data_IF_326430047540
#
_entry.id   IF_326430047540
#
_cell.length_a   1.000
_cell.length_b   1.000
_cell.length_c   1.000
_cell.angle_alpha   90.00
_cell.angle_beta   90.00
_cell.angle_gamma   90.00
#
_symmetry.space_group_name_H-M   'P 1'
#
loop_
_entity.id
_entity.type
_entity.pdbx_description
1 polymer ?
#
# COMPACT_ATOMS: atom_id res chain seq x y z
N UNK A 1 -19.02 6.68 -1.03
CA UNK A 1 -19.74 5.66 -2.22
C UNK A 1 -18.01 4.73 -2.07
N UNK A 2 -16.66 4.92 -1.52
CA UNK A 2 -15.73 4.03 -1.17
C UNK A 2 -15.83 3.11 0.06
N UNK A 3 -16.36 3.67 0.73
CA UNK A 3 -15.88 3.05 2.28
C UNK A 3 -17.09 2.09 2.31
N UNK A 4 -17.15 1.12 2.21
CA UNK A 4 -17.09 -0.62 2.48
C UNK A 4 -17.69 -1.07 4.04
N UNK A 5 -18.52 -1.61 4.64
CA UNK A 5 -18.70 -2.28 6.08
C UNK A 5 -17.27 -3.37 6.45
N UNK A 6 -16.94 -3.27 6.80
CA UNK A 6 -15.77 -3.95 7.69
C UNK A 6 -15.02 -3.66 9.08
N UNK A 7 -14.70 -3.89 9.73
CA UNK A 7 -14.43 -3.81 11.27
C UNK A 7 -12.61 -4.61 11.37
N UNK A 8 -12.31 -4.71 9.96
CA UNK A 8 -10.54 -5.30 9.83
C UNK A 8 -10.47 -4.50 8.62
N UNK A 9 -8.66 -4.08 8.94
CA UNK A 9 -8.38 -3.39 7.40
C UNK A 9 -8.75 -4.11 6.03
N UNK A 10 -8.57 -3.37 5.43
CA UNK A 10 -8.17 -4.14 3.84
C UNK A 10 -6.72 -4.61 3.76
N UNK A 11 -6.44 -5.88 3.34
CA UNK A 11 -5.52 -6.57 3.24
C UNK A 11 -4.51 -5.67 2.21
N UNK A 12 -4.98 -5.35 1.49
CA UNK A 12 -3.85 -4.74 0.57
C UNK A 12 -3.55 -3.02 1.14
N UNK A 13 -4.48 -2.35 2.13
CA UNK A 13 -3.93 -1.32 2.94
C UNK A 13 -3.59 -1.58 3.81
N UNK A 14 -3.65 -2.94 5.10
CA UNK A 14 -3.25 -2.68 6.11
C UNK A 14 -1.95 -2.67 6.12
N UNK A 15 -1.20 -3.53 5.92
CA UNK A 15 0.40 -2.29 6.25
C UNK A 15 1.04 -1.14 5.71
N UNK A 16 0.44 -0.28 4.69
CA UNK A 16 0.45 0.80 4.88
C UNK A 16 -0.74 1.80 5.56
N UNK A 17 -1.04 1.79 6.12
CA UNK A 17 -1.91 1.91 7.36
C UNK A 17 -1.06 1.99 8.51
N UNK A 18 -0.46 0.82 9.49
CA UNK A 18 0.20 0.35 10.11
C UNK A 18 1.73 1.56 10.03
N UNK A 19 2.29 1.30 8.72
CA UNK A 19 3.34 2.16 8.40
C UNK A 19 3.02 3.65 8.51
N UNK A 20 1.58 4.29 8.23
CA UNK A 20 1.40 5.92 8.78
C UNK A 20 1.03 5.96 9.77
N UNK A 21 0.38 5.36 10.34
CA UNK A 21 0.43 5.27 12.61
C UNK A 21 1.52 5.79 12.70
N UNK A 22 2.65 4.67 12.84
CA UNK A 22 4.00 4.56 13.38
C UNK A 22 4.66 5.94 12.70
N UNK A 23 4.37 6.34 11.28
CA UNK A 23 5.08 7.71 11.06
C UNK A 23 4.09 9.04 11.52
N UNK A 24 3.08 8.65 12.00
CA UNK A 24 1.91 10.05 11.87
C UNK A 24 2.35 10.15 13.67
N UNK A 25 2.23 9.35 14.65
CA UNK A 25 2.52 9.01 15.54
C UNK A 25 4.50 9.75 16.02
N UNK A 26 5.16 9.04 15.82
CA UNK A 26 6.20 9.90 15.82
C UNK A 26 6.53 11.22 15.41
N UNK A 27 6.17 11.78 14.10
CA UNK A 27 6.09 13.05 13.88
C UNK A 27 5.49 13.96 14.60
N UNK A 28 3.90 13.51 15.04
CA UNK A 28 3.59 14.33 16.28
C UNK A 28 4.56 14.73 17.60
N UNK A 29 4.63 13.31 17.83
CA UNK A 29 5.61 13.63 19.17
C UNK A 29 6.59 14.42 19.42
N UNK A 30 7.47 14.60 18.10
CA UNK A 30 8.33 15.36 17.40
C UNK A 30 8.11 16.58 16.64
N UNK A 31 6.74 17.15 17.19
CA UNK A 31 6.24 18.01 16.85
C UNK A 31 6.11 18.36 15.15
N UNK A 32 6.46 17.42 14.10
CA UNK A 32 6.69 17.92 12.69
C UNK A 32 5.62 17.65 11.63
N UNK A 33 4.47 18.46 12.39
CA UNK A 33 3.02 18.65 11.99
C UNK A 33 2.93 18.31 10.27
N UNK A 34 3.98 18.84 9.44
CA UNK A 34 3.85 18.95 8.17
C UNK A 34 4.29 17.79 7.38
N UNK A 35 5.00 16.57 8.19
CA UNK A 35 5.17 15.92 7.75
C UNK A 35 4.33 14.54 8.15
N UNK A 36 3.50 14.66 9.13
CA UNK A 36 2.61 14.06 9.90
C UNK A 36 1.65 13.98 8.24
N UNK A 37 0.69 15.21 8.25
CA UNK A 37 -0.24 15.72 7.03
C UNK A 37 0.35 14.83 5.90
N UNK A 38 1.56 14.86 5.31
CA UNK A 38 1.88 14.45 4.21
C UNK A 38 1.78 12.95 3.84
N UNK A 39 2.52 12.00 5.31
CA UNK A 39 1.88 10.82 5.44
C UNK A 39 0.41 10.23 5.07
N UNK A 40 -0.42 11.12 6.36
CA UNK A 40 -2.04 11.00 5.96
C UNK A 40 -2.48 11.35 4.00
N UNK A 41 -2.05 12.08 3.68
CA UNK A 41 -2.27 12.82 2.27
C UNK A 41 -1.95 11.45 1.47
N UNK A 42 -0.57 10.68 1.93
CA UNK A 42 -0.01 9.72 1.05
C UNK A 42 -1.04 8.66 1.30
N UNK A 43 -1.51 8.05 2.52
CA UNK A 43 -2.54 7.27 2.48
C UNK A 43 -3.77 7.33 1.69
N UNK A 44 -4.17 8.34 2.39
CA UNK A 44 -5.01 8.75 1.44
C UNK A 44 -4.97 8.60 -0.54
N UNK A 45 -3.92 8.93 -1.00
CA UNK A 45 -3.67 8.59 -2.47
C UNK A 45 -3.45 7.03 -3.07
N UNK A 46 -3.42 6.02 -1.19
CA UNK A 46 -3.47 4.50 -1.76
C UNK A 46 -4.64 4.17 -1.43
N UNK A 47 -5.48 5.00 -1.23
CA UNK A 47 -7.31 4.76 -0.52
C UNK A 47 -7.84 5.02 -2.00
N UNK A 48 -7.22 5.59 -2.74
CA UNK A 48 -7.91 6.06 -3.98
C UNK A 48 -7.72 5.03 -4.59
N UNK A 49 -6.07 4.70 -4.91
CA UNK A 49 -5.16 3.66 -5.55
C UNK A 49 -6.49 2.36 -5.52
N UNK A 50 -6.53 1.71 -4.43
CA UNK A 50 -7.68 0.55 -4.31
C UNK A 50 -8.82 0.23 -4.51
N UNK A 51 -9.74 1.70 -4.81
CA UNK A 51 -11.14 2.02 -4.99
C UNK A 51 -12.08 1.63 -3.98
N UNK A 52 -11.76 0.81 -3.04
CA UNK A 52 -12.74 0.95 -1.75
C UNK A 52 -11.67 0.42 -0.56
N UNK A 53 -12.24 0.88 0.29
CA UNK A 53 -11.60 0.92 2.05
C UNK A 53 -12.85 0.40 2.62
N UNK A 54 -12.56 -0.25 3.89
CA UNK A 54 -13.61 -0.44 5.22
C UNK A 54 -13.33 0.57 6.15
N UNK A 55 -14.76 0.50 6.31
CA UNK A 55 -15.07 1.73 7.77
C UNK A 55 -13.74 1.28 8.83
N UNK A 56 -12.99 0.40 8.70
CA UNK A 56 -11.82 0.64 9.67
C UNK A 56 -10.89 1.08 9.10
N UNK A 57 -10.47 0.60 8.15
CA UNK A 57 -9.41 1.91 7.34
C UNK A 57 -9.49 3.51 7.77
N UNK A 58 -11.00 3.54 7.00
CA UNK A 58 -11.45 5.37 7.27
C UNK A 58 -11.54 5.73 8.51
N UNK A 59 -11.74 4.87 9.51
CA UNK A 59 -11.68 4.73 11.01
C UNK A 59 -10.49 5.31 11.33
N UNK A 60 -9.26 4.98 11.29
CA UNK A 60 -7.99 5.01 11.31
C UNK A 60 -7.55 6.21 10.95
N UNK A 61 -7.84 6.83 9.48
CA UNK A 61 -6.99 8.02 8.81
C UNK A 61 -8.00 9.36 10.18
N UNK A 62 -9.39 9.28 9.89
CA UNK A 62 -9.76 10.64 10.63
C UNK A 62 -9.28 10.42 12.30
N UNK A 63 -9.40 9.01 12.75
CA UNK A 63 -8.44 9.06 14.56
C UNK A 63 -6.73 9.59 14.02
N UNK A 64 -6.48 9.75 13.52
CA UNK A 64 -4.74 10.22 12.53
C UNK A 64 -5.18 11.91 12.53
N UNK A 65 -6.01 12.11 11.58
CA UNK A 65 -6.20 13.67 11.33
C UNK A 65 -6.84 14.43 12.60
N UNK A 66 -7.67 13.87 13.65
CA UNK A 66 -8.41 14.29 14.38
C UNK A 66 -7.33 15.61 14.87
N UNK A 67 -6.04 15.96 15.91
CA UNK A 67 -5.56 16.54 16.37
C UNK A 67 -5.12 17.69 15.47
N UNK A 68 -5.24 17.64 14.09
CA UNK A 68 -5.11 18.67 13.29
C UNK A 68 -6.29 19.46 12.74
N UNK A 69 -7.45 18.48 12.57
CA UNK A 69 -8.56 19.15 11.75
C UNK A 69 -9.99 18.39 13.15
N UNK A 70 -9.88 18.52 14.30
CA UNK A 70 -10.88 17.93 14.93
C UNK A 70 -12.74 18.16 14.35
N UNK A 71 -12.90 19.20 14.33
CA UNK A 71 -14.23 19.79 13.98
C UNK A 71 -14.42 18.79 12.46
N UNK A 72 -14.00 18.05 11.84
CA UNK A 72 -14.06 18.06 10.58
C UNK A 72 -14.13 16.56 10.51
N UNK A 73 -13.50 16.06 11.65
CA UNK A 73 -12.94 14.48 12.31
C UNK A 73 -14.58 13.75 12.91
N UNK A 74 -14.81 14.69 13.97
CA UNK A 74 -15.65 14.85 14.36
C UNK A 74 -17.47 14.66 13.77
N UNK A 75 -17.88 15.04 12.57
CA UNK A 75 -18.60 15.31 11.68
C UNK A 75 -18.71 14.03 11.15
N UNK A 76 -17.43 13.52 10.83
CA UNK A 76 -17.23 12.08 9.66
C UNK A 76 -17.42 11.21 10.70
N UNK A 77 -16.59 11.03 11.76
CA UNK A 77 -17.45 10.03 12.53
C UNK A 77 -18.82 10.05 13.06
N UNK A 78 -19.51 11.06 12.94
CA UNK A 78 -21.13 11.01 13.05
C UNK A 78 -21.75 10.58 12.01
N UNK A 79 -21.08 10.98 10.27
CA UNK A 79 -21.54 10.33 9.43
C UNK A 79 -21.80 9.32 9.12
N UNK A 80 -20.27 8.45 9.70
CA UNK A 80 -20.20 7.09 9.23
C UNK A 80 -20.97 6.38 10.53
N UNK A 81 -21.69 6.89 11.98
CA UNK A 81 -22.23 6.02 12.28
C UNK A 81 -21.31 5.49 13.41
N UNK A 82 -20.76 6.00 14.01
CA UNK A 82 -19.37 5.22 14.54
C UNK A 82 -20.37 5.86 16.29
N UNK A 83 -20.01 4.76 17.56
CA UNK A 83 -20.47 5.04 18.53
C UNK A 83 -19.46 5.96 19.19
N UNK A 84 -20.22 7.32 20.24
CA UNK A 84 -19.89 8.07 20.78
C UNK A 84 -19.18 9.25 19.95
N UNK A 85 -17.93 10.09 20.67
CA UNK A 85 -17.13 10.93 20.02
C UNK A 85 -15.54 10.50 19.66
N UNK A 86 -15.20 10.53 18.49
CA UNK A 86 -13.78 10.45 18.39
C UNK A 86 -12.86 10.93 19.59
N UNK A 87 -12.80 12.24 19.75
CA UNK A 87 -11.89 12.68 20.94
C UNK A 87 -11.52 12.15 22.13
N UNK A 88 -12.94 11.14 22.63
CA UNK A 88 -12.93 10.26 23.53
C UNK A 88 -11.95 8.91 22.85
N UNK A 89 -11.52 8.57 22.12
CA UNK A 89 -11.23 7.23 21.93
C UNK A 89 -9.99 7.26 21.70
N UNK A 90 -9.15 6.16 21.90
CA UNK A 90 -7.57 5.46 22.42
C UNK A 90 -7.04 5.78 21.01
N UNK A 91 -5.88 6.44 20.76
CA UNK A 91 -5.24 6.34 19.94
C UNK A 91 -4.77 5.13 18.82
N UNK A 92 -4.60 5.23 17.64
CA UNK A 92 -4.82 3.76 16.84
C UNK A 92 -3.36 3.44 17.50
N UNK A 93 -3.66 1.94 17.67
CA UNK A 93 -1.79 1.00 17.59
C UNK A 93 -1.84 0.32 16.86
N UNK A 94 -0.78 0.10 16.64
CA UNK A 94 -0.03 -0.70 15.15
C UNK A 94 0.70 -1.95 15.86
N UNK A 95 0.80 -2.69 14.81
CA UNK A 95 1.90 -4.23 14.59
C UNK A 95 2.86 -3.55 13.52
N UNK A 96 4.01 -3.84 14.41
CA UNK A 96 5.21 -3.85 13.61
C UNK A 96 5.53 -5.13 12.52
N UNK A 97 4.93 -5.87 13.09
CA UNK A 97 5.02 -7.26 11.98
C UNK A 97 4.26 -6.98 10.62
N UNK A 98 3.00 -6.27 10.86
CA UNK A 98 2.15 -5.98 9.73
C UNK A 98 3.00 -4.71 8.73
N UNK A 99 4.42 -3.72 9.26
CA UNK A 99 4.56 -2.56 8.74
C UNK A 99 5.33 -3.15 7.95
N UNK A 100 5.48 -4.62 7.14
CA UNK A 100 6.97 -5.07 6.93
C UNK A 100 5.73 -5.15 5.18
N UNK A 101 6.36 -4.49 4.45
CA UNK A 101 5.83 -4.97 2.82
C UNK A 101 6.21 -6.29 2.62
N UNK A 102 5.01 -7.45 2.58
CA UNK A 102 5.10 -8.63 2.11
C UNK A 102 5.40 -8.98 0.43
N UNK A 103 4.74 -7.73 0.00
CA UNK A 103 4.88 -7.66 -2.00
C UNK A 103 5.66 -6.21 -2.44
N UNK A 104 6.26 -6.48 -3.24
CA UNK A 104 6.96 -5.39 -4.67
C UNK A 104 6.83 -5.38 -5.94
N UNK A 105 6.91 -4.11 -6.33
CA UNK A 105 6.44 -4.15 -7.46
C UNK A 105 7.87 -4.53 -8.23
N UNK A 106 8.28 -5.49 -9.26
CA UNK A 106 8.85 -5.71 -10.36
C UNK A 106 9.07 -5.14 -11.76
N UNK A 107 9.45 -4.48 -12.16
CA UNK A 107 9.62 -4.24 -13.46
C UNK A 107 10.40 -5.18 -14.59
N UNK A 108 9.22 -5.52 -15.30
CA UNK A 108 9.80 -6.76 -16.39
C UNK A 108 10.24 -5.87 -17.77
N UNK A 109 11.21 -6.22 -17.90
CA UNK A 109 12.22 -5.75 -19.05
C UNK A 109 12.01 -6.98 -20.24
N UNK A 110 11.76 -6.59 -21.87
CA UNK A 110 11.94 -7.68 -22.87
C UNK A 110 13.13 -7.25 -23.33
N UNK A 111 14.60 -7.52 -23.54
CA UNK A 111 15.53 -6.65 -24.59
C UNK A 111 15.63 -5.42 -23.79
N UNK A 112 15.85 -4.94 -22.60
CA UNK A 112 15.93 -3.52 -22.00
C UNK A 112 14.75 -2.65 -21.80
N UNK A 113 13.51 -3.04 -22.67
CA UNK A 113 12.72 -1.98 -22.58
C UNK A 113 11.48 -2.82 -21.58
N UNK A 114 11.30 -1.97 -20.92
CA UNK A 114 10.21 -2.08 -19.29
C UNK A 114 8.85 -2.90 -20.71
N UNK A 115 8.28 -3.74 -20.15
CA UNK A 115 6.89 -4.13 -20.80
C UNK A 115 5.99 -4.68 -20.40
N UNK A 116 5.93 -5.01 -18.76
CA UNK A 116 5.05 -5.20 -17.76
C UNK A 116 5.63 -4.96 -15.74
N UNK A 117 5.00 -5.01 -15.42
CA UNK A 117 5.07 -4.54 -13.92
C UNK A 117 4.30 -6.18 -13.14
N UNK A 118 4.55 -6.79 -12.61
CA UNK A 118 4.36 -7.77 -11.50
C UNK A 118 4.99 -8.01 -10.14
N UNK A 119 3.79 -8.04 -9.03
CA UNK A 119 3.49 -8.02 -8.14
C UNK A 119 3.94 -9.18 -7.63
N UNK A 120 5.08 -9.24 -6.40
CA UNK A 120 5.84 -10.70 -5.95
C UNK A 120 6.63 -10.33 -4.54
N UNK A 121 6.11 -11.59 -4.08
CA UNK A 121 6.87 -11.61 -2.75
C UNK A 121 8.43 -11.29 -2.74
N UNK A 122 8.47 -10.67 -1.73
CA UNK A 122 9.87 -9.91 -1.01
C UNK A 122 11.16 -10.93 -1.21
N UNK A 123 10.38 -12.03 -0.74
CA UNK A 123 11.67 -13.29 -0.55
C UNK A 123 11.11 -14.04 -1.95
N UNK A 124 10.69 -13.96 -3.12
CA UNK A 124 10.46 -14.86 -3.99
C UNK A 124 11.84 -15.33 -4.41
N UNK A 125 11.35 -16.48 -4.99
CA UNK A 125 12.64 -17.82 -5.00
C UNK A 125 12.89 -16.87 -7.03
N UNK A 126 13.97 -17.46 -7.48
CA UNK A 126 14.45 -16.86 -9.15
C UNK A 126 13.36 -17.44 -10.10
N UNK A 127 13.07 -18.77 -9.91
CA UNK A 127 12.21 -19.38 -10.55
C UNK A 127 10.33 -18.91 -10.71
N UNK A 128 10.01 -18.45 -9.30
CA UNK A 128 8.71 -18.02 -9.70
C UNK A 128 8.78 -16.80 -10.31
N UNK A 129 9.91 -15.95 -9.62
CA UNK A 129 9.68 -14.40 -10.16
C UNK A 129 9.98 -14.51 -12.17
N UNK A 130 10.70 -15.71 -12.16
CA UNK A 130 11.03 -15.77 -13.63
C UNK A 130 10.05 -16.23 -14.49
N UNK A 131 8.91 -17.46 -13.61
CA UNK A 131 7.50 -17.57 -14.29
C UNK A 131 6.95 -16.63 -14.52
N UNK A 132 6.57 -15.46 -13.53
CA UNK A 132 5.50 -14.38 -13.31
C UNK A 132 6.09 -13.43 -14.27
N UNK A 133 7.19 -13.03 -15.00
CA UNK A 133 8.17 -12.27 -15.90
C UNK A 133 7.55 -13.04 -17.14
N UNK A 134 7.35 -14.18 -17.60
CA UNK A 134 7.17 -14.68 -18.87
C UNK A 134 5.81 -14.63 -19.10
N UNK A 135 4.63 -14.82 -17.80
CA UNK A 135 2.99 -14.51 -18.13
C UNK A 135 3.33 -13.36 -18.16
N UNK A 136 3.59 -12.61 -17.48
CA UNK A 136 3.46 -10.40 -17.43
C UNK A 136 3.48 -10.36 -19.16
N UNK A 137 4.74 -10.84 -19.86
CA UNK A 137 4.99 -10.74 -20.68
C UNK A 137 4.87 -11.30 -22.15
N UNK A 138 3.94 -12.49 -21.65
CA UNK A 138 3.33 -13.39 -23.24
C UNK A 138 3.73 -12.69 -24.43
N UNK A 139 2.71 -12.16 -24.52
CA UNK A 139 1.96 -11.22 -25.47
C UNK A 139 3.50 -10.68 -26.20
N UNK A 140 4.13 -10.05 -25.55
CA UNK A 140 5.20 -9.57 -25.82
C UNK A 140 6.65 -10.53 -26.32
N UNK A 141 6.47 -11.65 -26.12
CA UNK A 141 7.38 -12.44 -26.39
C UNK A 141 6.94 -13.48 -27.71
N UNK A 142 5.62 -13.47 -27.87
CA UNK A 142 5.35 -14.09 -29.12
C UNK A 142 6.42 -15.23 -29.16
N UNK A 143 6.40 -15.98 -30.73
CA UNK A 143 6.95 -17.33 -31.04
C UNK A 143 8.25 -17.09 -31.15
N UNK A 144 9.38 -15.78 -29.98
CA UNK A 144 10.38 -15.29 -29.98
C UNK A 144 11.34 -16.28 -29.14
N UNK A 145 12.33 -16.79 -29.36
CA UNK A 145 12.95 -17.56 -28.43
C UNK A 145 13.88 -16.96 -27.41
N UNK A 146 13.72 -17.34 -26.30
CA UNK A 146 14.18 -16.79 -25.18
C UNK A 146 15.66 -17.31 -25.16
N UNK A 147 16.87 -16.28 -24.97
CA UNK A 147 18.25 -16.53 -24.76
C UNK A 147 18.56 -16.82 -23.32
N UNK A 148 18.14 -15.55 -23.04
CA UNK A 148 18.52 -15.37 -21.61
C UNK A 148 17.81 -14.71 -21.09
N UNK A 149 17.71 -15.08 -19.42
CA UNK A 149 16.74 -14.43 -18.46
C UNK A 149 17.40 -14.23 -16.86
N UNK A 150 17.55 -12.90 -16.28
CA UNK A 150 17.94 -12.52 -15.48
C UNK A 150 17.24 -11.96 -14.85
N UNK A 151 16.72 -11.94 -13.19
CA UNK A 151 16.26 -11.80 -12.01
C UNK A 151 17.51 -10.89 -11.11
N UNK A 152 16.89 -9.95 -10.77
CA UNK A 152 17.93 -9.02 -9.61
C UNK A 152 16.91 -8.63 -8.85
N UNK A 153 16.47 -9.47 -7.75
CA UNK A 153 16.05 -9.54 -6.55
C UNK A 153 15.75 -7.82 -6.37
N UNK A 154 14.33 -7.83 -5.62
CA UNK A 154 13.69 -6.35 -5.35
C UNK A 154 13.53 -4.91 -6.53
N UNK A 155 14.47 -5.54 -7.80
CA UNK A 155 14.28 -4.45 -8.99
C UNK A 155 13.94 -5.01 -10.22
N UNK A 156 14.57 -5.68 -10.55
CA UNK A 156 14.44 -6.07 -12.37
C UNK A 156 14.07 -7.67 -12.78
N UNK A 157 13.37 -7.55 -13.53
CA UNK A 157 13.41 -8.94 -14.20
C UNK A 157 13.55 -8.76 -16.12
N UNK A 158 14.50 -9.30 -16.59
CA UNK A 158 14.82 -9.32 -18.05
C UNK A 158 14.92 -10.04 -18.77
N UNK A 159 14.33 -10.09 -20.02
CA UNK A 159 14.17 -11.59 -20.73
C UNK A 159 14.85 -11.12 -21.79
N UNK A 160 15.69 -11.49 -22.05
CA UNK A 160 16.58 -11.20 -23.94
C UNK A 160 15.85 -12.58 -24.47
N UNK A 161 15.22 -12.07 -25.78
CA UNK A 161 14.83 -12.83 -26.95
C UNK A 161 15.62 -12.71 -28.40
N UNK A 162 15.30 -13.47 -28.72
CA UNK A 162 16.02 -13.72 -30.32
C UNK A 162 14.92 -13.84 -31.62
#
# INVERSE_FOLDING_TARGET
>A
DMVVDGDEYSPELETKIHQTIIKVSSDFENLKYNTAIAAMMALINDFYKAGKLTKADFKTLIHLLNPVAPHITEELWQIMGFEGYLYGNTWPEYDEEKTIEKMQEIAVQVNGKVRATVKLAIDADKDTALAAGREATADKLGDKQIVKEIYVPGRIINIVVK
#
